data_IF_643959002702
#
_entry.id   IF_643959002702
#
_cell.length_a   1.000
_cell.length_b   1.000
_cell.length_c   1.000
_cell.angle_alpha   90.00
_cell.angle_beta   90.00
_cell.angle_gamma   90.00
#
_symmetry.space_group_name_H-M   'P 1'
#
loop_
_entity.id
_entity.type
_entity.pdbx_description
1 polymer ?
#
# COMPACT_ATOMS: atom_id res chain seq x y z
N UNK A 1 2.25 -2.98 -24.71
CA UNK A 1 1.28 -4.14 -24.05
C UNK A 1 2.08 -4.25 -22.76
N UNK A 2 3.35 -5.32 -22.73
CA UNK A 2 3.73 -5.72 -21.93
C UNK A 2 4.23 -4.69 -20.64
N UNK A 3 4.73 -3.75 -20.40
CA UNK A 3 4.79 -2.63 -19.71
C UNK A 3 3.31 -2.53 -18.82
N UNK A 4 2.42 -2.27 -19.29
CA UNK A 4 1.42 -1.33 -18.97
C UNK A 4 0.92 -2.84 -18.20
N UNK A 5 0.62 -4.16 -18.85
CA UNK A 5 0.41 -5.11 -17.96
C UNK A 5 1.23 -5.76 -16.70
N UNK A 6 2.68 -5.07 -16.56
CA UNK A 6 3.63 -4.50 -15.50
C UNK A 6 3.05 -4.17 -14.38
N UNK A 7 2.27 -2.53 -14.95
CA UNK A 7 2.27 -1.67 -14.21
C UNK A 7 1.07 -2.08 -13.50
N UNK A 8 0.16 -2.71 -14.23
CA UNK A 8 -1.02 -3.34 -13.24
C UNK A 8 -0.73 -4.26 -12.29
N UNK A 9 0.21 -5.45 -12.51
CA UNK A 9 0.71 -6.35 -11.82
C UNK A 9 1.31 -6.34 -10.52
N UNK A 10 2.21 -4.67 -10.76
CA UNK A 10 2.92 -3.73 -9.72
C UNK A 10 2.24 -3.49 -8.58
N UNK A 11 1.05 -2.51 -9.43
CA UNK A 11 0.27 -2.06 -8.57
C UNK A 11 -0.44 -3.05 -7.79
N UNK A 12 -0.72 -4.30 -8.00
CA UNK A 12 -2.14 -5.03 -7.26
C UNK A 12 -0.86 -5.75 -5.88
N UNK A 13 0.15 -6.15 -6.96
CA UNK A 13 1.19 -6.33 -5.88
C UNK A 13 1.23 -5.04 -4.53
N UNK A 14 1.73 -4.20 -4.75
CA UNK A 14 1.72 -3.20 -3.69
C UNK A 14 0.44 -3.04 -2.86
N UNK A 15 -0.89 -3.06 -3.63
CA UNK A 15 -2.17 -2.99 -2.41
C UNK A 15 -2.00 -4.03 -1.58
N UNK A 16 -1.87 -5.44 -1.89
CA UNK A 16 -2.36 -6.71 -1.49
C UNK A 16 -0.88 -6.74 0.19
N UNK A 17 -0.21 -5.86 -0.42
CA UNK A 17 1.22 -5.39 0.57
C UNK A 17 0.97 -4.57 1.56
N UNK A 18 0.55 -3.74 1.24
CA UNK A 18 0.12 -2.47 1.87
C UNK A 18 -1.34 -2.67 2.83
N UNK A 19 -2.15 -3.91 2.49
CA UNK A 19 -3.66 -4.30 3.31
C UNK A 19 -3.19 -5.69 3.77
N UNK A 20 -2.40 -6.30 3.85
CA UNK A 20 -1.56 -7.41 5.10
C UNK A 20 -0.92 -7.22 5.74
N UNK A 21 0.05 -5.92 5.65
CA UNK A 21 0.76 -4.92 6.48
C UNK A 21 0.03 -4.32 7.64
N UNK A 22 -1.38 -3.62 7.14
CA UNK A 22 -1.70 -2.95 7.98
C UNK A 22 -2.70 -3.69 8.40
N UNK A 23 -2.74 -5.29 8.11
CA UNK A 23 -3.67 -6.02 8.64
C UNK A 23 -3.28 -6.91 10.24
N UNK A 24 -1.62 -7.55 9.49
CA UNK A 24 -0.96 -7.59 10.34
C UNK A 24 -0.72 -6.96 11.44
N UNK A 25 -0.38 -5.62 11.51
CA UNK A 25 -0.18 -4.70 13.03
C UNK A 25 -1.21 -4.46 13.21
N UNK A 26 -2.43 -4.58 12.70
CA UNK A 26 -3.63 -4.60 13.64
C UNK A 26 -3.93 -5.36 14.42
N UNK A 27 -3.56 -6.30 14.75
CA UNK A 27 -3.62 -7.55 15.04
C UNK A 27 -2.38 -7.51 16.27
N UNK A 28 -0.84 -7.99 15.84
CA UNK A 28 -0.15 -6.94 16.43
C UNK A 28 -0.39 -6.21 18.27
N UNK A 29 -1.28 -5.24 17.83
CA UNK A 29 -1.60 -3.79 18.12
C UNK A 29 -2.95 -4.28 19.41
N UNK A 30 -4.16 -5.14 18.48
CA UNK A 30 -4.52 -5.72 19.73
C UNK A 30 -4.33 -6.90 20.80
N UNK A 31 -3.35 -7.67 20.10
CA UNK A 31 -2.48 -8.44 21.35
C UNK A 31 -1.91 -7.71 21.92
N UNK A 32 -1.14 -6.40 21.72
CA UNK A 32 -0.24 -5.95 22.73
C UNK A 32 -1.43 -5.21 23.98
N UNK A 33 -2.54 -4.87 23.49
CA UNK A 33 -3.25 -3.71 24.32
C UNK A 33 -4.12 -4.80 25.37
N UNK A 34 -4.73 -6.73 24.85
CA UNK A 34 -5.36 -7.35 25.68
C UNK A 34 -4.30 -7.68 27.02
N UNK A 35 -3.11 -7.70 26.49
CA UNK A 35 -1.42 -8.23 27.32
C UNK A 35 -1.29 -7.08 28.47
N UNK A 36 -1.32 -5.70 28.25
CA UNK A 36 -1.02 -4.70 29.29
C UNK A 36 -1.82 -3.77 28.75
N UNK A 37 -2.30 -3.48 30.30
CA UNK A 37 -2.81 -1.52 30.86
C UNK A 37 -2.44 -0.82 30.61
N UNK A 38 -1.98 -0.52 29.40
CA UNK A 38 -1.15 0.57 28.99
C UNK A 38 -2.32 2.22 28.63
N UNK A 39 -2.20 2.87 29.36
CA UNK A 39 -2.94 3.70 29.29
C UNK A 39 -2.27 4.87 28.73
N UNK A 40 -3.13 5.12 27.73
CA UNK A 40 -2.23 5.99 26.40
C UNK A 40 -2.05 5.28 25.37
N UNK A 41 -2.39 5.26 24.17
CA UNK A 41 -2.21 4.52 22.55
C UNK A 41 -0.77 5.30 22.61
N UNK A 42 0.86 4.97 23.09
CA UNK A 42 2.19 5.36 22.65
C UNK A 42 1.96 5.57 20.74
N UNK A 43 1.57 6.52 20.09
CA UNK A 43 1.71 6.77 18.73
C UNK A 43 2.05 5.49 17.87
N UNK A 44 0.90 4.39 17.63
CA UNK A 44 1.75 3.19 17.11
C UNK A 44 2.23 3.50 15.37
N UNK A 45 3.61 4.27 15.29
CA UNK A 45 4.45 4.26 14.01
C UNK A 45 3.99 3.24 13.17
N UNK A 46 3.26 3.15 12.53
CA UNK A 46 2.96 2.48 11.29
C UNK A 46 4.88 2.30 10.79
N UNK A 47 5.36 1.00 11.33
CA UNK A 47 6.78 0.86 10.86
C UNK A 47 7.65 1.89 9.76
N UNK A 48 8.10 2.95 9.71
CA UNK A 48 8.03 3.77 8.43
C UNK A 48 8.41 3.14 7.33
N UNK A 49 9.18 2.10 7.69
CA UNK A 49 10.27 1.28 6.66
C UNK A 49 8.95 0.54 5.73
N UNK A 50 8.05 0.02 6.11
CA UNK A 50 6.40 -0.27 5.29
C UNK A 50 5.88 0.75 4.35
N UNK A 51 5.78 1.88 4.92
CA UNK A 51 5.30 3.03 3.84
C UNK A 51 6.09 3.49 2.95
N UNK A 52 7.03 3.19 3.48
CA UNK A 52 8.55 3.66 2.63
C UNK A 52 8.83 2.26 1.11
N UNK A 53 8.66 1.03 1.73
CA UNK A 53 8.34 0.32 0.41
C UNK A 53 7.14 0.30 -0.37
N UNK A 54 6.23 0.57 0.56
CA UNK A 54 4.83 0.99 -0.27
C UNK A 54 4.99 1.79 -1.41
N UNK A 55 5.39 3.41 -1.26
CA UNK A 55 6.18 3.77 -1.77
C UNK A 55 6.80 4.08 -3.09
N UNK A 56 8.03 3.30 -2.62
CA UNK A 56 8.62 2.70 -3.80
C UNK A 56 8.06 1.59 -4.85
N UNK A 57 7.44 0.75 -4.18
CA UNK A 57 6.19 -0.16 -4.98
C UNK A 57 5.63 0.94 -6.28
N UNK A 58 4.71 1.52 -5.09
CA UNK A 58 3.94 2.54 -6.11
C UNK A 58 4.74 3.21 -7.07
N UNK A 59 5.78 3.65 -7.05
CA UNK A 59 6.89 4.19 -8.22
C UNK A 59 7.16 4.00 -9.06
N UNK A 60 7.17 2.82 -8.67
CA UNK A 60 7.92 1.92 -9.82
C UNK A 60 6.34 1.22 -10.57
N UNK A 61 5.18 1.21 -10.16
CA UNK A 61 3.86 0.83 -10.81
C UNK A 61 3.76 2.21 -12.03
N UNK A 62 3.74 3.23 -11.39
CA UNK A 62 3.61 4.93 -12.00
C UNK A 62 4.66 4.96 -13.40
N UNK A 63 5.76 4.33 -12.78
CA UNK A 63 7.19 4.31 -14.41
C UNK A 63 6.99 3.71 -15.20
N UNK A 64 6.38 2.51 -15.02
CA UNK A 64 6.42 1.27 -15.45
C UNK A 64 4.92 2.01 -16.53
N UNK A 65 3.68 2.41 -15.90
CA UNK A 65 1.99 2.80 -16.84
C UNK A 65 2.39 4.12 -17.12
N UNK A 66 3.40 5.45 -16.99
CA UNK A 66 3.83 6.15 -17.92
C UNK A 66 4.70 5.92 -19.18
N UNK A 67 5.50 4.68 -18.97
CA UNK A 67 6.36 4.01 -20.16
C UNK A 67 5.50 3.38 -21.31
N UNK A 68 4.32 2.25 -20.71
CA UNK A 68 3.15 1.71 -21.30
C UNK A 68 2.51 2.75 -22.17
N UNK A 69 2.41 4.14 -22.11
CA UNK A 69 0.89 5.05 -22.41
C UNK A 69 1.07 5.54 -23.71
N UNK A 70 2.35 5.36 -24.08
CA UNK A 70 2.45 4.86 -25.98
C UNK A 70 2.13 4.29 -26.77
N UNK A 71 2.17 3.00 -25.96
CA UNK A 71 1.32 2.08 -26.42
C UNK A 71 0.08 1.56 -26.17
N UNK A 72 -0.70 1.90 -25.00
CA UNK A 72 -1.86 1.12 -24.30
C UNK A 72 -2.51 2.41 -23.94
N UNK A 73 -2.98 3.39 -24.14
CA UNK A 73 -3.54 4.23 -23.27
C UNK A 73 -4.40 4.50 -22.71
N UNK A 74 -5.37 3.50 -22.59
CA UNK A 74 -6.44 3.08 -21.81
C UNK A 74 -5.63 1.94 -20.44
N UNK A 75 -4.79 1.03 -20.94
CA UNK A 75 -4.57 0.17 -19.91
C UNK A 75 -3.57 0.56 -19.18
N UNK A 76 -2.38 1.73 -19.99
CA UNK A 76 -1.77 2.32 -19.03
C UNK A 76 -2.49 3.31 -17.82
N UNK A 77 -3.23 3.83 -18.47
CA UNK A 77 -4.25 4.88 -17.55
C UNK A 77 -4.49 4.00 -16.29
N UNK A 78 -5.17 2.80 -16.58
CA UNK A 78 -5.53 2.19 -15.36
C UNK A 78 -4.31 1.98 -14.58
N UNK A 79 -2.96 1.28 -14.88
CA UNK A 79 -1.86 0.98 -14.19
C UNK A 79 -1.53 2.54 -13.22
N UNK A 80 -1.54 3.97 -13.63
CA UNK A 80 -0.84 4.75 -13.19
C UNK A 80 -2.10 4.74 -12.51
N UNK A 81 -3.40 5.07 -12.25
CA UNK A 81 -4.42 5.14 -11.49
C UNK A 81 -4.28 4.28 -10.29
N UNK A 82 -3.84 3.27 -10.54
CA UNK A 82 -3.78 2.04 -9.66
C UNK A 82 -2.62 2.62 -8.43
N UNK A 83 -1.54 2.82 -9.66
CA UNK A 83 -0.51 2.71 -8.33
C UNK A 83 -0.44 4.22 -8.11
N UNK A 84 -1.23 4.72 -8.11
CA UNK A 84 -1.56 6.40 -7.45
C UNK A 84 -2.70 6.20 -6.12
N UNK A 85 -3.93 5.33 -6.41
CA UNK A 85 -4.22 4.33 -5.33
C UNK A 85 -3.59 4.12 -4.60
N UNK A 86 -2.51 3.00 -4.93
CA UNK A 86 -1.58 2.54 -3.75
C UNK A 86 -0.69 3.39 -3.34
N UNK A 87 -0.43 4.78 -3.87
CA UNK A 87 0.58 5.75 -3.07
C UNK A 87 -0.36 6.24 -2.48
N UNK A 88 -1.72 7.00 -2.17
CA UNK A 88 -2.17 7.04 -1.38
C UNK A 88 -2.82 6.36 -0.44
N UNK A 89 -3.08 5.21 -0.51
CA UNK A 89 -3.79 4.04 0.85
C UNK A 89 -2.44 4.12 1.64
N UNK A 90 -1.41 4.13 1.26
CA UNK A 90 0.35 3.85 2.04
C UNK A 90 0.49 5.16 3.23
N UNK A 91 -0.33 6.02 2.86
CA UNK A 91 -0.40 7.09 3.84
C UNK A 91 -1.79 7.17 4.78
N UNK A 92 -2.06 6.42 4.39
CA UNK A 92 -3.61 6.40 5.31
C UNK A 92 -3.35 5.24 6.54
N UNK A 93 -3.50 5.23 7.71
CA UNK A 93 -3.22 4.53 8.73
C UNK A 93 -4.72 3.31 8.72
N UNK A 94 -4.57 2.44 7.66
CA UNK A 94 -5.57 1.55 7.47
C UNK A 94 -5.65 0.28 8.53
N UNK A 95 -5.05 0.08 9.79
CA UNK A 95 -5.04 -0.57 10.95
C UNK A 95 -6.43 -0.41 11.70
N UNK A 96 -6.33 1.27 11.18
CA UNK A 96 -7.55 1.42 12.47
C UNK A 96 -8.95 0.68 11.63
N UNK A 97 -9.06 0.73 10.84
CA UNK A 97 -9.94 0.01 10.16
C UNK A 97 -10.37 -1.45 10.35
N UNK A 98 -9.00 -2.19 10.13
CA UNK A 98 -9.01 -3.62 10.72
C UNK A 98 -9.13 -3.89 12.03
N UNK A 99 -9.30 -3.44 13.17
CA UNK A 99 -9.88 -3.48 14.34
C UNK A 99 -10.78 -4.22 14.72
N UNK A 100 -10.63 -5.24 15.69
CA UNK A 100 -12.22 -6.64 15.96
C UNK A 100 -12.66 -5.44 16.56
#
# INVERSE_FOLDING_TARGET
MKHSIYSIIVSFIGISFILYMNYYFAQEVSLLQTNQQFNEPQLIITPKVHKMAALIIGLIGVFFGIKGFKSFKKLSLIGIVLSLLLIAISFFPLWHYFRP
#
